data_IF_437846325318
#
_entry.id   IF_437846325318
#
_cell.length_a   1.000
_cell.length_b   1.000
_cell.length_c   1.000
_cell.angle_alpha   90.00
_cell.angle_beta   90.00
_cell.angle_gamma   90.00
#
_symmetry.space_group_name_H-M   'P 1'
#
loop_
_entity.id
_entity.type
_entity.pdbx_description
1 polymer ?
2 non-polymer ?
3 water ?
#
# COMPACT_ATOMS: atom_id res chain seq x y z
N UNK A 2 -20.26 7.31 23.67
CA UNK A 2 -21.30 6.28 23.54
C UNK A 2 -22.42 6.74 22.61
N UNK A 3 -23.66 6.37 22.96
CA UNK A 3 -24.79 6.64 22.07
C UNK A 3 -24.98 8.14 21.84
N UNK A 4 -25.24 8.89 22.92
CA UNK A 4 -25.55 10.31 22.77
C UNK A 4 -24.37 11.11 22.21
N UNK A 5 -23.15 10.58 22.31
CA UNK A 5 -22.00 11.27 21.72
C UNK A 5 -21.91 11.01 20.22
N UNK A 6 -22.35 9.82 19.78
CA UNK A 6 -22.35 9.51 18.36
C UNK A 6 -23.56 10.10 17.66
N UNK A 7 -24.71 10.14 18.33
CA UNK A 7 -25.89 10.77 17.73
C UNK A 7 -25.65 12.25 17.47
N UNK A 8 -24.80 12.90 18.27
CA UNK A 8 -24.48 14.30 18.04
C UNK A 8 -23.70 14.49 16.74
N UNK A 9 -23.07 13.43 16.22
CA UNK A 9 -22.33 13.54 14.98
C UNK A 9 -23.28 13.50 13.79
N UNK A 10 -24.34 12.69 13.88
CA UNK A 10 -25.34 12.64 12.80
C UNK A 10 -26.12 13.94 12.76
N UNK A 11 -26.42 14.51 13.94
CA UNK A 11 -27.14 15.77 13.99
C UNK A 11 -26.33 16.90 13.36
N UNK A 12 -25.00 16.86 13.53
CA UNK A 12 -24.15 17.93 13.00
C UNK A 12 -24.03 17.84 11.48
N UNK A 13 -23.84 16.64 10.95
CA UNK A 13 -23.78 16.48 9.50
C UNK A 13 -25.09 16.90 8.84
N UNK A 14 -26.22 16.50 9.43
CA UNK A 14 -27.50 16.97 8.92
C UNK A 14 -27.63 18.48 9.08
N UNK A 15 -27.13 19.01 10.20
CA UNK A 15 -27.14 20.46 10.38
C UNK A 15 -26.38 21.16 9.26
N UNK A 16 -25.25 20.60 8.86
CA UNK A 16 -24.40 21.22 7.86
C UNK A 16 -24.74 20.82 6.43
N UNK A 17 -25.86 20.14 6.21
CA UNK A 17 -26.34 19.92 4.86
C UNK A 17 -25.83 18.67 4.21
N UNK A 18 -25.41 17.67 4.98
CA UNK A 18 -24.96 16.40 4.43
C UNK A 18 -26.17 15.50 4.19
N UNK A 19 -26.34 15.06 2.95
CA UNK A 19 -27.53 14.32 2.54
C UNK A 19 -27.37 12.80 2.60
N UNK A 20 -26.14 12.29 2.71
CA UNK A 20 -25.91 10.84 2.79
C UNK A 20 -25.07 10.57 4.04
N UNK A 21 -25.73 10.24 5.14
CA UNK A 21 -25.06 9.92 6.40
C UNK A 21 -25.30 8.46 6.73
N UNK A 22 -24.25 7.79 7.19
CA UNK A 22 -24.33 6.40 7.60
C UNK A 22 -24.05 6.29 9.08
N UNK A 23 -24.53 5.20 9.68
CA UNK A 23 -24.37 4.95 11.11
C UNK A 23 -24.22 3.46 11.32
N UNK A 24 -23.25 3.07 12.13
CA UNK A 24 -22.94 1.67 12.38
C UNK A 24 -23.19 1.35 13.85
N UNK A 25 -23.92 0.26 14.09
CA UNK A 25 -24.20 -0.20 15.45
C UNK A 25 -24.68 -1.64 15.37
N UNK A 26 -24.87 -2.25 16.54
CA UNK A 26 -25.43 -3.59 16.64
C UNK A 26 -26.81 -3.61 17.27
N UNK A 27 -27.23 -2.51 17.91
CA UNK A 27 -28.54 -2.39 18.51
C UNK A 27 -29.47 -1.68 17.53
N UNK A 28 -30.61 -2.31 17.23
CA UNK A 28 -31.54 -1.71 16.28
C UNK A 28 -32.22 -0.47 16.87
N UNK A 29 -32.32 -0.41 18.20
CA UNK A 29 -32.87 0.81 18.82
C UNK A 29 -31.87 1.95 18.70
N UNK A 30 -30.58 1.67 18.85
CA UNK A 30 -29.57 2.69 18.66
C UNK A 30 -29.50 3.15 17.21
N UNK A 31 -29.66 2.21 16.27
CA UNK A 31 -29.67 2.59 14.86
C UNK A 31 -30.90 3.40 14.48
N UNK A 32 -32.07 3.03 15.03
CA UNK A 32 -33.30 3.75 14.70
C UNK A 32 -33.24 5.20 15.18
N UNK A 33 -32.60 5.45 16.32
CA UNK A 33 -32.51 6.83 16.81
C UNK A 33 -31.63 7.67 15.90
N UNK A 34 -30.50 7.12 15.44
CA UNK A 34 -29.67 7.85 14.49
C UNK A 34 -30.39 8.01 13.15
N UNK A 35 -31.22 7.04 12.79
CA UNK A 35 -32.04 7.19 11.60
C UNK A 35 -32.97 8.39 11.69
N UNK A 36 -33.51 8.66 12.89
CA UNK A 36 -34.33 9.85 13.04
C UNK A 36 -33.49 11.12 13.15
N UNK A 37 -32.21 11.00 13.49
CA UNK A 37 -31.32 12.16 13.52
C UNK A 37 -30.92 12.61 12.13
N UNK A 38 -31.04 11.73 11.12
CA UNK A 38 -30.71 12.11 9.76
C UNK A 38 -29.90 11.10 8.98
N UNK A 39 -29.41 10.04 9.63
CA UNK A 39 -28.64 9.04 8.92
C UNK A 39 -29.55 8.18 8.05
N UNK A 40 -29.19 8.03 6.78
CA UNK A 40 -29.99 7.28 5.82
C UNK A 40 -29.52 5.85 5.62
N UNK A 41 -28.25 5.56 5.88
CA UNK A 41 -27.73 4.20 5.79
C UNK A 41 -27.50 3.73 7.22
N UNK A 42 -28.12 2.60 7.57
CA UNK A 42 -27.99 2.00 8.90
C UNK A 42 -27.22 0.69 8.76
N UNK A 43 -26.01 0.66 9.32
CA UNK A 43 -25.10 -0.47 9.16
C UNK A 43 -25.22 -1.37 10.39
N UNK A 44 -25.66 -2.61 10.17
CA UNK A 44 -25.72 -3.62 11.23
C UNK A 44 -24.44 -4.45 11.17
N UNK A 45 -23.75 -4.58 12.30
CA UNK A 45 -22.56 -5.41 12.40
C UNK A 45 -22.72 -6.42 13.51
N UNK A 46 -22.18 -7.62 13.28
CA UNK A 46 -22.22 -8.72 14.24
C UNK A 46 -20.82 -9.21 14.56
N UNK A 47 -20.65 -9.76 15.75
CA UNK A 47 -19.42 -10.43 16.16
C UNK A 47 -19.33 -11.85 15.62
N UNK A 48 -20.18 -12.24 14.67
CA UNK A 48 -20.18 -13.62 14.18
C UNK A 48 -18.92 -13.97 13.41
N UNK A 49 -18.38 -13.03 12.62
CA UNK A 49 -17.14 -13.31 11.90
C UNK A 49 -16.00 -13.51 12.87
N UNK A 50 -15.99 -12.77 13.98
CA UNK A 50 -14.96 -12.93 14.99
C UNK A 50 -15.02 -14.31 15.62
N UNK A 51 -16.22 -14.74 16.03
CA UNK A 51 -16.36 -16.06 16.63
C UNK A 51 -15.99 -17.17 15.64
N UNK A 52 -16.36 -17.01 14.36
CA UNK A 52 -15.95 -18.00 13.37
C UNK A 52 -14.44 -18.01 13.18
N UNK A 53 -13.83 -16.82 13.16
CA UNK A 53 -12.37 -16.74 13.04
C UNK A 53 -11.69 -17.40 14.24
N UNK A 54 -12.19 -17.16 15.45
CA UNK A 54 -11.56 -17.73 16.63
C UNK A 54 -11.86 -19.21 16.78
N UNK A 55 -13.04 -19.67 16.35
CA UNK A 55 -13.30 -21.11 16.34
C UNK A 55 -12.37 -21.81 15.35
N UNK A 56 -12.09 -21.17 14.21
CA UNK A 56 -11.17 -21.74 13.24
C UNK A 56 -9.76 -21.81 13.79
N UNK A 57 -9.32 -20.76 14.51
CA UNK A 57 -8.00 -20.77 15.10
C UNK A 57 -7.89 -21.82 16.20
N UNK A 58 -8.97 -22.03 16.96
CA UNK A 58 -8.95 -23.01 18.02
C UNK A 58 -8.85 -24.43 17.48
N UNK A 59 -9.45 -24.68 16.32
CA UNK A 59 -9.39 -26.03 15.72
C UNK A 59 -7.99 -26.43 15.31
N UNK A 60 -7.10 -25.48 15.05
CA UNK A 60 -5.72 -25.78 14.69
C UNK A 60 -4.81 -26.00 15.89
N UNK A 61 -5.31 -25.85 17.11
CA UNK A 61 -4.48 -26.09 18.28
C UNK A 61 -4.48 -27.58 18.65
N UNK A 62 -3.57 -27.93 19.55
CA UNK A 62 -3.40 -29.31 19.98
C UNK A 62 -4.30 -29.64 21.16
N UNK A 63 -4.62 -30.92 21.30
CA UNK A 63 -5.47 -31.40 22.36
C UNK A 63 -6.91 -31.53 21.94
N UNK A 64 -7.77 -31.67 22.94
CA UNK A 64 -9.21 -31.77 22.70
C UNK A 64 -9.76 -30.39 22.37
N UNK A 65 -10.26 -30.23 21.15
CA UNK A 65 -10.78 -28.95 20.66
C UNK A 65 -12.29 -28.95 20.49
N UNK A 66 -12.95 -30.10 20.59
CA UNK A 66 -14.38 -30.18 20.32
C UNK A 66 -15.23 -29.30 21.22
N UNK A 67 -15.11 -29.35 22.56
CA UNK A 67 -16.01 -28.53 23.39
C UNK A 67 -15.79 -27.03 23.23
N UNK A 68 -14.59 -26.61 22.84
CA UNK A 68 -14.32 -25.18 22.69
C UNK A 68 -14.78 -24.68 21.33
N UNK A 69 -14.60 -25.49 20.29
CA UNK A 69 -15.04 -25.10 18.95
C UNK A 69 -16.56 -24.96 18.91
N UNK A 70 -17.26 -25.93 19.48
CA UNK A 70 -18.72 -25.86 19.51
C UNK A 70 -19.19 -24.63 20.27
N UNK A 71 -18.49 -24.27 21.35
CA UNK A 71 -18.87 -23.10 22.13
C UNK A 71 -18.67 -21.81 21.35
N UNK A 72 -17.61 -21.74 20.54
CA UNK A 72 -17.38 -20.55 19.73
C UNK A 72 -18.35 -20.47 18.56
N UNK A 73 -18.60 -21.59 17.89
CA UNK A 73 -19.53 -21.60 16.78
C UNK A 73 -20.97 -21.40 17.23
N UNK A 74 -21.29 -21.84 18.45
CA UNK A 74 -22.62 -21.57 18.99
C UNK A 74 -22.82 -20.08 19.20
N UNK A 75 -21.81 -19.38 19.71
CA UNK A 75 -21.93 -17.95 19.90
C UNK A 75 -21.99 -17.21 18.57
N UNK A 76 -21.29 -17.72 17.54
CA UNK A 76 -21.38 -17.09 16.23
C UNK A 76 -22.79 -17.20 15.66
N UNK A 77 -23.43 -18.36 15.81
CA UNK A 77 -24.81 -18.52 15.37
C UNK A 77 -25.71 -17.52 16.07
N UNK A 78 -25.60 -17.44 17.40
CA UNK A 78 -26.45 -16.52 18.16
C UNK A 78 -26.15 -15.07 17.80
N UNK A 79 -24.91 -14.75 17.44
CA UNK A 79 -24.57 -13.38 17.08
C UNK A 79 -25.17 -13.01 15.71
N UNK A 80 -25.12 -13.93 14.75
CA UNK A 80 -25.66 -13.63 13.43
C UNK A 80 -27.18 -13.68 13.43
N UNK A 81 -27.76 -14.65 14.14
CA UNK A 81 -29.22 -14.69 14.24
C UNK A 81 -29.76 -13.47 14.96
N UNK A 82 -28.93 -12.81 15.77
CA UNK A 82 -29.36 -11.56 16.38
C UNK A 82 -29.27 -10.39 15.39
N UNK A 83 -28.20 -10.36 14.58
CA UNK A 83 -28.05 -9.30 13.60
C UNK A 83 -29.15 -9.34 12.55
N UNK A 84 -29.55 -10.55 12.14
CA UNK A 84 -30.65 -10.68 11.20
C UNK A 84 -31.95 -10.16 11.79
N UNK A 85 -32.10 -10.27 13.11
CA UNK A 85 -33.27 -9.70 13.77
C UNK A 85 -33.25 -8.18 13.72
N UNK A 86 -32.07 -7.58 13.88
CA UNK A 86 -31.97 -6.12 13.81
C UNK A 86 -32.32 -5.62 12.41
N UNK A 87 -31.94 -6.37 11.38
CA UNK A 87 -32.27 -5.97 10.01
C UNK A 87 -33.78 -6.01 9.81
N UNK A 88 -34.44 -7.04 10.31
CA UNK A 88 -35.90 -7.13 10.19
C UNK A 88 -36.57 -6.02 10.98
N UNK A 89 -36.09 -5.75 12.19
CA UNK A 89 -36.74 -4.75 13.04
C UNK A 89 -36.62 -3.36 12.46
N UNK A 90 -35.45 -3.02 11.93
CA UNK A 90 -35.29 -1.73 11.27
C UNK A 90 -36.16 -1.64 10.02
N UNK A 91 -36.24 -2.73 9.26
CA UNK A 91 -37.19 -2.78 8.15
C UNK A 91 -38.63 -2.65 8.66
N UNK A 92 -38.90 -3.21 9.83
CA UNK A 92 -40.22 -3.11 10.44
C UNK A 92 -40.54 -1.67 10.82
N UNK A 93 -39.51 -0.86 11.11
CA UNK A 93 -39.70 0.50 11.55
C UNK A 93 -39.84 1.49 10.40
N UNK A 94 -39.26 1.18 9.25
CA UNK A 94 -39.37 2.06 8.09
C UNK A 94 -38.03 2.41 7.46
N UNK A 95 -36.95 1.88 8.03
CA UNK A 95 -35.62 2.14 7.49
C UNK A 95 -35.49 1.55 6.09
N UNK A 96 -35.06 2.39 5.14
CA UNK A 96 -35.05 2.03 3.73
C UNK A 96 -33.70 1.50 3.24
N UNK A 97 -32.60 1.90 3.85
CA UNK A 97 -31.26 1.50 3.40
C UNK A 97 -30.53 0.83 4.56
N UNK A 98 -30.74 -0.47 4.72
CA UNK A 98 -30.05 -1.27 5.73
C UNK A 98 -28.80 -1.84 5.11
N UNK A 99 -27.69 -1.80 5.86
CA UNK A 99 -26.42 -2.36 5.44
C UNK A 99 -26.00 -3.47 6.40
N UNK A 100 -25.27 -4.44 5.86
CA UNK A 100 -24.75 -5.54 6.67
C UNK A 100 -23.36 -5.88 6.18
N UNK A 101 -22.42 -6.00 7.12
CA UNK A 101 -21.02 -6.29 6.80
C UNK A 101 -20.68 -7.70 7.28
N UNK A 102 -19.99 -8.46 6.42
CA UNK A 102 -19.58 -9.82 6.77
C UNK A 102 -18.50 -10.29 5.81
N UNK A 103 -17.69 -11.24 6.27
CA UNK A 103 -16.68 -11.87 5.45
C UNK A 103 -17.17 -13.15 4.79
N UNK A 104 -18.41 -13.55 5.04
CA UNK A 104 -19.04 -14.71 4.42
C UNK A 104 -20.17 -14.22 3.53
N UNK A 105 -20.06 -14.46 2.22
CA UNK A 105 -21.06 -13.95 1.29
C UNK A 105 -22.41 -14.59 1.50
N UNK A 106 -22.46 -15.84 1.98
CA UNK A 106 -23.75 -16.48 2.22
C UNK A 106 -24.47 -15.84 3.40
N UNK A 107 -23.74 -15.39 4.41
CA UNK A 107 -24.36 -14.56 5.45
C UNK A 107 -24.87 -13.26 4.85
N UNK A 108 -24.12 -12.68 3.91
CA UNK A 108 -24.57 -11.48 3.21
C UNK A 108 -25.82 -11.76 2.38
N UNK A 109 -25.89 -12.93 1.75
CA UNK A 109 -27.08 -13.27 0.96
C UNK A 109 -28.31 -13.41 1.86
N UNK A 110 -28.14 -14.01 3.04
CA UNK A 110 -29.28 -14.16 3.94
C UNK A 110 -29.71 -12.81 4.50
N UNK A 111 -28.75 -11.95 4.84
CA UNK A 111 -29.10 -10.61 5.27
C UNK A 111 -29.81 -9.83 4.18
N UNK A 112 -29.44 -10.07 2.92
CA UNK A 112 -30.13 -9.43 1.80
C UNK A 112 -31.58 -9.87 1.71
N UNK A 113 -31.85 -11.14 2.01
CA UNK A 113 -33.24 -11.59 2.04
C UNK A 113 -33.96 -11.13 3.28
N UNK A 114 -33.24 -10.88 4.38
CA UNK A 114 -33.85 -10.38 5.61
C UNK A 114 -34.21 -8.91 5.55
N UNK A 115 -33.69 -8.16 4.57
CA UNK A 115 -34.08 -6.77 4.42
C UNK A 115 -32.96 -5.79 4.09
N UNK A 116 -31.72 -6.24 4.14
CA UNK A 116 -30.58 -5.37 3.87
C UNK A 116 -30.47 -5.05 2.39
N UNK A 117 -30.22 -3.78 2.08
CA UNK A 117 -30.02 -3.34 0.70
C UNK A 117 -28.55 -3.25 0.31
N UNK A 118 -27.68 -2.87 1.23
CA UNK A 118 -26.25 -2.72 0.97
C UNK A 118 -25.50 -3.88 1.61
N UNK A 119 -24.73 -4.60 0.81
CA UNK A 119 -23.95 -5.74 1.27
C UNK A 119 -22.49 -5.34 1.32
N UNK A 120 -21.90 -5.37 2.52
CA UNK A 120 -20.53 -4.94 2.73
C UNK A 120 -19.64 -6.16 2.87
N UNK A 121 -18.85 -6.44 1.85
CA UNK A 121 -17.86 -7.51 1.93
C UNK A 121 -16.61 -6.97 2.60
N UNK A 122 -16.19 -7.62 3.69
CA UNK A 122 -15.04 -7.19 4.48
C UNK A 122 -14.08 -8.36 4.68
N UNK A 123 -13.66 -8.98 3.58
CA UNK A 123 -12.69 -10.06 3.64
C UNK A 123 -11.29 -9.47 3.58
N UNK A 124 -10.43 -9.89 4.49
CA UNK A 124 -9.07 -9.36 4.55
C UNK A 124 -8.27 -9.73 3.30
N UNK A 125 -8.41 -10.95 2.83
CA UNK A 125 -7.74 -11.37 1.60
C UNK A 125 -8.40 -10.70 0.40
N UNK A 126 -7.60 -10.06 -0.44
CA UNK A 126 -8.15 -9.28 -1.54
C UNK A 126 -8.78 -10.18 -2.59
N UNK A 127 -8.13 -11.30 -2.92
CA UNK A 127 -8.69 -12.21 -3.90
C UNK A 127 -9.88 -12.99 -3.33
N UNK A 128 -9.94 -13.15 -2.01
CA UNK A 128 -11.10 -13.80 -1.41
C UNK A 128 -12.30 -12.86 -1.41
N UNK A 129 -12.07 -11.57 -1.21
CA UNK A 129 -13.16 -10.60 -1.23
C UNK A 129 -13.70 -10.43 -2.65
N UNK A 130 -12.79 -10.33 -3.63
CA UNK A 130 -13.22 -10.16 -5.02
C UNK A 130 -14.07 -11.34 -5.49
N UNK A 131 -13.78 -12.55 -5.01
CA UNK A 131 -14.62 -13.68 -5.36
C UNK A 131 -15.98 -13.58 -4.68
N UNK A 132 -16.01 -13.06 -3.44
CA UNK A 132 -17.29 -12.88 -2.77
C UNK A 132 -18.16 -11.83 -3.46
N UNK A 133 -17.54 -10.80 -4.03
CA UNK A 133 -18.31 -9.83 -4.81
C UNK A 133 -18.93 -10.51 -6.02
N UNK A 134 -18.10 -11.20 -6.80
CA UNK A 134 -18.61 -11.86 -8.00
C UNK A 134 -19.70 -12.87 -7.66
N UNK A 135 -19.57 -13.54 -6.52
CA UNK A 135 -20.59 -14.50 -6.13
C UNK A 135 -21.89 -13.79 -5.74
N UNK A 136 -21.79 -12.65 -5.07
CA UNK A 136 -22.98 -11.88 -4.73
C UNK A 136 -23.63 -11.29 -5.97
N UNK A 137 -22.82 -10.86 -6.95
CA UNK A 137 -23.36 -10.29 -8.17
C UNK A 137 -24.22 -11.32 -8.91
N UNK A 138 -23.74 -12.56 -8.98
CA UNK A 138 -24.47 -13.60 -9.67
C UNK A 138 -25.76 -14.00 -8.96
N UNK A 139 -25.87 -13.73 -7.66
CA UNK A 139 -27.12 -13.99 -6.96
C UNK A 139 -28.16 -12.91 -7.22
N UNK A 140 -27.78 -11.81 -7.85
CA UNK A 140 -28.68 -10.71 -8.12
C UNK A 140 -28.52 -9.52 -7.22
N UNK A 141 -27.48 -9.48 -6.39
CA UNK A 141 -27.26 -8.36 -5.48
C UNK A 141 -26.84 -7.12 -6.27
N UNK A 142 -27.51 -6.00 -5.99
CA UNK A 142 -27.32 -4.76 -6.73
C UNK A 142 -26.29 -3.83 -6.09
N UNK A 143 -26.39 -3.63 -4.77
CA UNK A 143 -25.56 -2.66 -4.06
C UNK A 143 -24.55 -3.43 -3.21
N UNK A 144 -23.34 -3.60 -3.75
CA UNK A 144 -22.24 -4.26 -3.07
C UNK A 144 -21.25 -3.19 -2.62
N UNK A 145 -20.84 -3.26 -1.36
CA UNK A 145 -19.87 -2.32 -0.80
C UNK A 145 -18.61 -3.08 -0.42
N UNK A 146 -17.46 -2.43 -0.59
CA UNK A 146 -16.17 -3.01 -0.24
C UNK A 146 -15.37 -2.01 0.59
N UNK A 147 -14.61 -2.53 1.55
CA UNK A 147 -13.87 -1.73 2.51
C UNK A 147 -12.37 -1.97 2.37
N UNK A 148 -11.60 -0.90 2.27
CA UNK A 148 -10.15 -1.00 2.19
C UNK A 148 -9.53 0.36 2.49
N UNK A 149 -8.23 0.35 2.74
CA UNK A 149 -7.47 1.57 2.98
C UNK A 149 -6.61 1.97 1.78
N UNK A 150 -6.68 1.21 0.69
CA UNK A 150 -5.96 1.52 -0.53
C UNK A 150 -6.98 1.82 -1.62
N UNK A 151 -6.77 2.93 -2.34
CA UNK A 151 -7.74 3.31 -3.37
C UNK A 151 -7.69 2.34 -4.54
N UNK A 152 -6.51 1.76 -4.81
CA UNK A 152 -6.37 0.85 -5.93
C UNK A 152 -7.10 -0.46 -5.69
N UNK A 153 -7.24 -0.87 -4.42
CA UNK A 153 -8.09 -2.01 -4.10
C UNK A 153 -9.56 -1.68 -4.31
N UNK A 154 -9.95 -0.43 -4.03
CA UNK A 154 -11.34 -0.03 -4.21
C UNK A 154 -11.67 0.19 -5.67
N UNK A 155 -10.70 0.60 -6.48
CA UNK A 155 -10.95 0.72 -7.91
C UNK A 155 -11.09 -0.65 -8.55
N UNK A 156 -10.25 -1.61 -8.14
CA UNK A 156 -10.37 -2.97 -8.65
C UNK A 156 -11.68 -3.61 -8.19
N UNK A 157 -12.08 -3.36 -6.94
CA UNK A 157 -13.37 -3.83 -6.48
C UNK A 157 -14.50 -3.14 -7.24
N UNK A 158 -14.29 -1.87 -7.58
CA UNK A 158 -15.27 -1.13 -8.36
C UNK A 158 -15.53 -1.81 -9.70
N UNK A 159 -14.46 -2.28 -10.35
CA UNK A 159 -14.58 -2.93 -11.64
C UNK A 159 -15.08 -4.37 -11.54
N UNK A 160 -15.16 -4.93 -10.33
CA UNK A 160 -15.72 -6.26 -10.12
C UNK A 160 -17.22 -6.23 -9.82
N UNK A 161 -17.79 -5.08 -9.49
CA UNK A 161 -19.22 -4.99 -9.26
C UNK A 161 -19.61 -4.18 -8.03
N UNK A 162 -18.62 -3.79 -7.23
CA UNK A 162 -18.87 -3.03 -6.02
C UNK A 162 -19.21 -1.59 -6.37
N UNK A 163 -20.37 -1.12 -5.91
CA UNK A 163 -20.81 0.25 -6.19
C UNK A 163 -20.38 1.25 -5.13
N UNK A 164 -20.29 0.83 -3.86
CA UNK A 164 -19.91 1.72 -2.76
C UNK A 164 -18.49 1.36 -2.34
N UNK A 165 -17.59 2.35 -2.35
CA UNK A 165 -16.18 2.15 -2.02
C UNK A 165 -15.87 2.83 -0.69
N UNK A 166 -15.68 2.03 0.35
CA UNK A 166 -15.52 2.55 1.70
C UNK A 166 -14.03 2.71 1.99
N UNK A 167 -13.58 3.96 2.12
CA UNK A 167 -12.23 4.25 2.58
C UNK A 167 -12.21 4.16 4.10
N UNK A 168 -11.51 3.15 4.62
CA UNK A 168 -11.40 2.94 6.06
C UNK A 168 -9.92 2.85 6.41
N UNK A 169 -9.43 3.82 7.18
CA UNK A 169 -8.05 3.81 7.67
C UNK A 169 -7.98 3.71 9.18
N UNK A 170 -9.11 3.58 9.87
CA UNK A 170 -9.12 3.45 11.32
C UNK A 170 -8.71 2.07 11.80
N UNK A 171 -8.26 1.19 10.91
CA UNK A 171 -7.78 -0.13 11.31
C UNK A 171 -6.27 -0.22 11.40
N UNK A 172 -5.54 0.63 10.66
CA UNK A 172 -4.09 0.61 10.78
C UNK A 172 -3.60 1.48 11.92
N UNK A 173 -4.30 2.58 12.22
CA UNK A 173 -3.92 3.39 13.38
C UNK A 173 -4.13 2.60 14.66
N UNK A 174 -5.25 1.88 14.76
CA UNK A 174 -5.52 1.08 15.96
C UNK A 174 -4.47 -0.01 16.16
N UNK A 175 -3.87 -0.49 15.06
CA UNK A 175 -2.86 -1.54 15.17
C UNK A 175 -1.49 -0.98 15.54
N UNK A 176 -1.12 0.16 14.96
CA UNK A 176 0.14 0.80 15.33
C UNK A 176 0.18 1.14 16.82
N UNK A 177 -0.93 1.63 17.35
CA UNK A 177 -1.02 1.94 18.77
C UNK A 177 -1.13 0.66 19.59
N UNK A 189 -1.48 14.19 21.88
CA UNK A 189 -0.04 14.13 21.68
C UNK A 189 0.40 12.69 21.37
N UNK A 190 1.39 12.56 20.48
CA UNK A 190 1.94 11.27 20.08
C UNK A 190 0.83 10.37 19.55
N UNK A 191 0.00 9.86 20.46
CA UNK A 191 -1.12 9.01 20.07
C UNK A 191 -2.10 9.79 19.20
N UNK A 192 -2.23 11.09 19.44
CA UNK A 192 -3.04 11.92 18.56
C UNK A 192 -2.29 12.32 17.29
N UNK A 193 -0.95 12.33 17.34
CA UNK A 193 -0.17 12.64 16.15
C UNK A 193 -0.27 11.54 15.11
N UNK A 194 -0.23 10.28 15.56
CA UNK A 194 -0.36 9.14 14.65
C UNK A 194 -1.78 9.04 14.10
N UNK A 195 -2.78 9.45 14.87
CA UNK A 195 -4.15 9.46 14.37
C UNK A 195 -4.30 10.46 13.23
N UNK A 196 -3.63 11.61 13.34
CA UNK A 196 -3.71 12.61 12.29
C UNK A 196 -3.01 12.14 11.02
N UNK A 197 -1.90 11.41 11.16
CA UNK A 197 -1.20 10.90 9.98
C UNK A 197 -2.05 9.90 9.21
N UNK A 198 -2.93 9.17 9.91
CA UNK A 198 -3.82 8.24 9.23
C UNK A 198 -4.97 8.98 8.55
N UNK A 199 -5.49 10.03 9.19
CA UNK A 199 -6.56 10.82 8.58
C UNK A 199 -6.08 11.52 7.31
N UNK A 200 -4.81 11.97 7.30
CA UNK A 200 -4.27 12.55 6.08
C UNK A 200 -4.13 11.51 4.97
N UNK A 201 -3.84 10.26 5.34
CA UNK A 201 -3.81 9.19 4.35
C UNK A 201 -5.21 8.89 3.82
N UNK A 202 -6.17 8.71 4.72
CA UNK A 202 -7.53 8.39 4.30
C UNK A 202 -8.15 9.45 3.42
N UNK A 203 -7.85 10.72 3.69
CA UNK A 203 -8.34 11.79 2.83
C UNK A 203 -7.74 11.71 1.43
N UNK A 204 -6.49 11.24 1.32
CA UNK A 204 -5.87 11.13 0.00
C UNK A 204 -6.50 10.00 -0.81
N UNK A 205 -6.87 8.90 -0.15
CA UNK A 205 -7.55 7.81 -0.85
C UNK A 205 -8.83 8.32 -1.49
N UNK A 206 -9.59 9.14 -0.77
CA UNK A 206 -10.83 9.69 -1.32
C UNK A 206 -10.54 10.60 -2.50
N UNK A 207 -9.47 11.40 -2.40
CA UNK A 207 -9.13 12.32 -3.50
C UNK A 207 -8.85 11.55 -4.79
N UNK A 208 -8.01 10.51 -4.72
CA UNK A 208 -7.64 9.81 -5.95
C UNK A 208 -8.81 9.02 -6.51
N UNK A 209 -9.64 8.45 -5.65
CA UNK A 209 -10.84 7.77 -6.13
C UNK A 209 -11.74 8.72 -6.90
N UNK A 210 -11.91 9.95 -6.39
CA UNK A 210 -12.67 10.94 -7.13
C UNK A 210 -12.00 11.28 -8.46
N UNK A 211 -10.66 11.35 -8.47
CA UNK A 211 -9.93 11.58 -9.70
C UNK A 211 -10.13 10.42 -10.68
N UNK A 212 -10.02 9.18 -10.19
CA UNK A 212 -10.23 8.02 -11.04
C UNK A 212 -11.66 7.91 -11.55
N UNK A 213 -12.61 8.53 -10.87
CA UNK A 213 -14.00 8.53 -11.28
C UNK A 213 -14.91 7.65 -10.44
N UNK A 214 -14.55 7.33 -9.20
CA UNK A 214 -15.40 6.51 -8.35
C UNK A 214 -16.70 7.25 -8.06
N UNK A 215 -17.82 6.57 -8.27
CA UNK A 215 -19.11 7.23 -8.20
C UNK A 215 -19.58 7.42 -6.77
N UNK A 216 -19.55 6.37 -5.95
CA UNK A 216 -20.06 6.40 -4.59
C UNK A 216 -18.91 6.08 -3.63
N UNK A 217 -18.30 7.11 -3.06
CA UNK A 217 -17.19 6.95 -2.13
C UNK A 217 -17.70 7.18 -0.73
N UNK A 218 -17.36 6.27 0.18
CA UNK A 218 -17.71 6.39 1.59
C UNK A 218 -16.43 6.55 2.42
N UNK A 219 -16.62 6.97 3.67
CA UNK A 219 -15.50 7.23 4.55
C UNK A 219 -15.91 6.97 5.98
N UNK A 220 -15.09 6.22 6.72
CA UNK A 220 -15.37 5.79 8.08
C UNK A 220 -14.60 6.63 9.09
N UNK A 221 -15.30 7.13 10.10
CA UNK A 221 -14.71 7.91 11.17
C UNK A 221 -15.75 8.01 12.28
N UNK A 222 -15.39 8.72 13.35
CA UNK A 222 -16.31 8.97 14.45
C UNK A 222 -16.40 10.44 14.80
N UNK A 223 -15.69 11.31 14.09
CA UNK A 223 -15.72 12.75 14.30
C UNK A 223 -16.36 13.41 13.10
N UNK A 224 -17.32 14.31 13.36
CA UNK A 224 -18.05 14.94 12.25
C UNK A 224 -17.13 15.83 11.43
N UNK A 225 -16.12 16.43 12.05
CA UNK A 225 -15.20 17.29 11.29
C UNK A 225 -14.30 16.47 10.38
N UNK A 226 -14.03 15.21 10.75
CA UNK A 226 -13.26 14.34 9.86
C UNK A 226 -14.10 13.94 8.66
N UNK A 227 -15.38 13.61 8.90
CA UNK A 227 -16.30 13.30 7.82
C UNK A 227 -16.57 14.53 6.96
N UNK A 228 -16.66 15.72 7.57
CA UNK A 228 -16.79 16.94 6.80
C UNK A 228 -15.60 17.14 5.87
N UNK A 229 -14.39 16.92 6.37
CA UNK A 229 -13.21 17.14 5.54
C UNK A 229 -13.11 16.10 4.43
N UNK A 230 -13.34 14.82 4.77
CA UNK A 230 -13.46 13.79 3.75
C UNK A 230 -14.57 14.09 2.76
N UNK A 231 -15.66 14.70 3.24
CA UNK A 231 -16.70 15.18 2.33
C UNK A 231 -16.16 16.26 1.40
N UNK A 232 -15.27 17.12 1.90
CA UNK A 232 -14.66 18.12 1.03
C UNK A 232 -13.75 17.47 -0.01
N UNK A 233 -13.02 16.43 0.37
CA UNK A 233 -12.11 15.77 -0.57
C UNK A 233 -12.87 14.99 -1.64
N UNK A 234 -14.09 14.54 -1.35
CA UNK A 234 -14.89 13.89 -2.37
C UNK A 234 -15.71 12.70 -1.89
N UNK A 235 -15.77 12.48 -0.58
CA UNK A 235 -16.54 11.37 -0.05
C UNK A 235 -18.03 11.65 -0.18
N UNK A 236 -18.78 10.67 -0.67
CA UNK A 236 -20.21 10.81 -0.87
C UNK A 236 -21.03 10.33 0.32
N UNK A 237 -20.53 9.32 1.03
CA UNK A 237 -21.20 8.76 2.21
C UNK A 237 -20.30 8.99 3.41
N UNK A 238 -20.82 9.71 4.41
CA UNK A 238 -20.10 9.95 5.66
C UNK A 238 -20.60 8.94 6.68
N UNK A 239 -19.78 7.93 6.95
CA UNK A 239 -20.13 6.87 7.89
C UNK A 239 -19.75 7.31 9.29
N UNK A 240 -20.71 7.28 10.20
CA UNK A 240 -20.46 7.49 11.62
C UNK A 240 -20.39 6.11 12.28
N UNK A 241 -19.27 5.81 12.92
CA UNK A 241 -19.05 4.51 13.54
C UNK A 241 -18.75 4.71 15.01
N UNK A 242 -19.64 4.21 15.87
CA UNK A 242 -19.45 4.36 17.31
C UNK A 242 -18.48 3.36 17.90
N UNK A 243 -18.28 2.22 17.24
CA UNK A 243 -17.36 1.20 17.73
C UNK A 243 -16.14 1.08 16.82
N UNK B 4 16.34 21.27 -10.97
CA UNK B 4 16.67 21.19 -12.39
C UNK B 4 15.60 20.42 -13.16
N UNK B 5 16.04 19.54 -14.07
CA UNK B 5 15.11 18.72 -14.83
C UNK B 5 14.63 17.51 -14.04
N UNK B 6 15.46 16.99 -13.13
CA UNK B 6 15.03 15.85 -12.33
C UNK B 6 14.16 16.29 -11.16
N UNK B 7 14.48 17.44 -10.54
CA UNK B 7 13.64 17.98 -9.48
C UNK B 7 12.25 18.35 -10.01
N UNK B 8 12.13 18.63 -11.30
CA UNK B 8 10.82 18.88 -11.89
C UNK B 8 9.93 17.64 -11.84
N UNK B 9 10.52 16.45 -11.73
CA UNK B 9 9.73 15.22 -11.67
C UNK B 9 9.20 14.96 -10.27
N UNK B 10 9.97 15.27 -9.22
CA UNK B 10 9.51 15.01 -7.87
C UNK B 10 8.36 15.95 -7.50
N UNK B 11 8.44 17.22 -7.93
CA UNK B 11 7.35 18.14 -7.62
C UNK B 11 6.05 17.74 -8.30
N UNK B 12 6.14 17.21 -9.52
CA UNK B 12 4.94 16.84 -10.25
C UNK B 12 4.31 15.56 -9.70
N UNK B 13 5.14 14.55 -9.40
CA UNK B 13 4.61 13.33 -8.80
C UNK B 13 3.98 13.62 -7.44
N UNK B 14 4.65 14.44 -6.63
CA UNK B 14 4.09 14.81 -5.34
C UNK B 14 2.82 15.65 -5.52
N UNK B 15 2.78 16.49 -6.56
CA UNK B 15 1.58 17.26 -6.86
C UNK B 15 0.40 16.35 -7.12
N UNK B 16 0.61 15.23 -7.82
CA UNK B 16 -0.46 14.32 -8.17
C UNK B 16 -0.74 13.26 -7.11
N UNK B 17 -0.19 13.42 -5.91
CA UNK B 17 -0.56 12.58 -4.79
C UNK B 17 0.28 11.35 -4.56
N UNK B 18 1.51 11.31 -5.06
CA UNK B 18 2.41 10.20 -4.78
C UNK B 18 3.10 10.48 -3.44
N UNK B 19 2.93 9.56 -2.49
CA UNK B 19 3.36 9.82 -1.12
C UNK B 19 4.75 9.30 -0.81
N UNK B 20 5.30 8.42 -1.66
CA UNK B 20 6.64 7.87 -1.45
C UNK B 20 7.46 8.10 -2.71
N UNK B 21 8.25 9.17 -2.71
CA UNK B 21 9.15 9.48 -3.82
C UNK B 21 10.58 9.28 -3.33
N UNK B 22 11.40 8.65 -4.17
CA UNK B 22 12.80 8.44 -3.90
C UNK B 22 13.64 9.19 -4.93
N UNK B 23 14.88 9.45 -4.58
CA UNK B 23 15.78 10.23 -5.43
C UNK B 23 17.17 9.62 -5.39
N UNK B 24 17.77 9.45 -6.57
CA UNK B 24 19.09 8.85 -6.71
C UNK B 24 20.04 9.90 -7.26
N UNK B 25 21.21 10.03 -6.64
CA UNK B 25 22.21 11.00 -7.08
C UNK B 25 23.57 10.63 -6.48
N UNK B 26 24.58 11.40 -6.88
CA UNK B 26 25.94 11.24 -6.36
C UNK B 26 26.39 12.41 -5.50
N UNK B 27 25.67 13.54 -5.52
CA UNK B 27 26.00 14.71 -4.70
C UNK B 27 25.13 14.68 -3.44
N UNK B 28 25.79 14.70 -2.27
CA UNK B 28 25.02 14.68 -1.03
C UNK B 28 24.36 16.02 -0.75
N UNK B 29 24.97 17.12 -1.21
CA UNK B 29 24.34 18.43 -1.04
C UNK B 29 23.13 18.58 -1.96
N UNK B 30 23.24 18.07 -3.18
CA UNK B 30 22.08 18.03 -4.06
C UNK B 30 21.01 17.10 -3.52
N UNK B 31 21.42 16.01 -2.87
CA UNK B 31 20.45 15.12 -2.22
C UNK B 31 19.76 15.83 -1.06
N UNK B 32 20.48 16.69 -0.33
CA UNK B 32 19.86 17.44 0.75
C UNK B 32 18.76 18.35 0.20
N UNK B 33 19.00 18.93 -0.97
CA UNK B 33 17.98 19.78 -1.59
C UNK B 33 16.77 18.97 -2.00
N UNK B 34 16.99 17.76 -2.53
CA UNK B 34 15.87 16.88 -2.86
C UNK B 34 15.11 16.43 -1.62
N UNK B 35 15.78 16.36 -0.47
CA UNK B 35 15.07 16.05 0.77
C UNK B 35 14.00 17.10 1.06
N UNK B 36 14.31 18.37 0.74
CA UNK B 36 13.36 19.46 0.90
C UNK B 36 12.34 19.52 -0.23
N UNK B 37 12.61 18.87 -1.37
CA UNK B 37 11.66 18.87 -2.47
C UNK B 37 10.45 17.97 -2.21
N UNK B 38 10.56 17.00 -1.31
CA UNK B 38 9.45 16.14 -0.99
C UNK B 38 9.80 14.67 -1.00
N UNK B 39 11.02 14.35 -1.45
CA UNK B 39 11.47 12.98 -1.54
C UNK B 39 11.70 12.39 -0.16
N UNK B 40 11.18 11.18 0.07
CA UNK B 40 11.29 10.53 1.36
C UNK B 40 12.45 9.54 1.44
N UNK B 41 12.85 8.95 0.31
CA UNK B 41 13.98 8.05 0.24
C UNK B 41 15.10 8.74 -0.53
N UNK B 42 16.29 8.77 0.06
CA UNK B 42 17.47 9.35 -0.57
C UNK B 42 18.41 8.19 -0.91
N UNK B 43 18.58 7.93 -2.20
CA UNK B 43 19.35 6.80 -2.68
C UNK B 43 20.77 7.27 -3.00
N UNK B 44 21.74 6.78 -2.24
CA UNK B 44 23.16 7.05 -2.51
C UNK B 44 23.73 5.88 -3.31
N UNK B 45 24.32 6.19 -4.46
CA UNK B 45 24.98 5.20 -5.29
C UNK B 45 26.40 5.64 -5.57
N UNK B 46 27.30 4.67 -5.68
CA UNK B 46 28.70 4.97 -5.96
C UNK B 46 29.10 4.35 -7.28
N UNK B 47 30.02 5.02 -7.97
CA UNK B 47 30.58 4.47 -9.19
C UNK B 47 31.72 3.49 -8.91
N UNK B 48 31.85 3.03 -7.67
CA UNK B 48 32.92 2.09 -7.34
C UNK B 48 32.69 0.76 -8.02
N UNK B 49 31.44 0.34 -8.17
CA UNK B 49 31.14 -0.90 -8.87
C UNK B 49 31.51 -0.80 -10.35
N UNK B 50 31.31 0.38 -10.96
CA UNK B 50 31.69 0.56 -12.36
C UNK B 50 33.21 0.49 -12.52
N UNK B 51 33.96 1.19 -11.67
CA UNK B 51 35.41 1.11 -11.74
C UNK B 51 35.91 -0.30 -11.50
N UNK B 52 35.29 -1.01 -10.55
CA UNK B 52 35.66 -2.40 -10.32
C UNK B 52 35.29 -3.26 -11.52
N UNK B 53 34.13 -3.00 -12.12
CA UNK B 53 33.78 -3.71 -13.35
C UNK B 53 34.77 -3.37 -14.46
N UNK B 54 35.19 -2.11 -14.51
CA UNK B 54 36.18 -1.71 -15.53
C UNK B 54 37.52 -2.37 -15.28
N UNK B 55 37.92 -2.51 -14.01
CA UNK B 55 39.20 -3.14 -13.71
C UNK B 55 39.18 -4.62 -14.04
N UNK B 56 38.05 -5.29 -13.81
CA UNK B 56 37.95 -6.70 -14.18
C UNK B 56 38.00 -6.87 -15.70
N UNK B 57 37.32 -5.99 -16.44
CA UNK B 57 37.35 -6.05 -17.89
C UNK B 57 38.73 -5.70 -18.43
N UNK B 58 39.41 -4.75 -17.78
CA UNK B 58 40.75 -4.38 -18.23
C UNK B 58 41.75 -5.50 -17.99
N UNK B 59 41.58 -6.26 -16.91
CA UNK B 59 42.48 -7.38 -16.63
C UNK B 59 42.36 -8.48 -17.67
N UNK B 60 41.23 -8.57 -18.38
CA UNK B 60 41.05 -9.58 -19.41
C UNK B 60 41.65 -9.17 -20.75
N UNK B 61 42.24 -7.99 -20.84
CA UNK B 61 42.85 -7.53 -22.07
C UNK B 61 44.30 -8.03 -22.17
N UNK B 62 44.87 -7.89 -23.37
CA UNK B 62 46.22 -8.37 -23.63
C UNK B 62 47.24 -7.30 -23.30
N UNK B 63 48.45 -7.75 -22.98
CA UNK B 63 49.52 -6.82 -22.65
C UNK B 63 49.65 -6.58 -21.16
N UNK B 64 50.37 -5.52 -20.83
CA UNK B 64 50.55 -5.12 -19.44
C UNK B 64 49.27 -4.47 -18.92
N UNK B 65 48.67 -5.08 -17.91
CA UNK B 65 47.41 -4.59 -17.34
C UNK B 65 47.57 -3.97 -15.97
N UNK B 66 48.74 -4.14 -15.33
CA UNK B 66 48.90 -3.70 -13.94
C UNK B 66 48.70 -2.19 -13.76
N UNK B 67 49.36 -1.30 -14.52
CA UNK B 67 49.18 0.13 -14.23
C UNK B 67 47.77 0.62 -14.47
N UNK B 68 47.00 -0.02 -15.34
CA UNK B 68 45.63 0.39 -15.63
C UNK B 68 44.65 -0.20 -14.62
N UNK B 69 44.85 -1.46 -14.23
CA UNK B 69 43.96 -2.08 -13.26
C UNK B 69 44.10 -1.39 -11.90
N UNK B 70 45.33 -1.11 -11.48
CA UNK B 70 45.53 -0.36 -10.24
C UNK B 70 44.92 1.02 -10.33
N UNK B 71 45.00 1.67 -11.50
CA UNK B 71 44.43 2.99 -11.64
C UNK B 71 42.90 2.95 -11.52
N UNK B 72 42.28 1.90 -12.07
CA UNK B 72 40.84 1.75 -11.96
C UNK B 72 40.44 1.36 -10.54
N UNK B 73 41.20 0.45 -9.92
CA UNK B 73 40.88 0.05 -8.55
C UNK B 73 41.15 1.18 -7.56
N UNK B 74 42.10 2.06 -7.88
CA UNK B 74 42.33 3.23 -7.04
C UNK B 74 41.12 4.14 -7.05
N UNK B 75 40.50 4.35 -8.22
CA UNK B 75 39.30 5.16 -8.29
C UNK B 75 38.11 4.47 -7.62
N UNK B 76 38.04 3.15 -7.68
CA UNK B 76 36.94 2.45 -7.01
C UNK B 76 37.01 2.65 -5.50
N UNK B 77 38.22 2.60 -4.94
CA UNK B 77 38.37 2.87 -3.51
C UNK B 77 37.88 4.26 -3.17
N UNK B 78 38.32 5.28 -3.93
CA UNK B 78 37.91 6.65 -3.65
C UNK B 78 36.41 6.82 -3.87
N UNK B 79 35.84 6.10 -4.84
CA UNK B 79 34.40 6.17 -5.07
C UNK B 79 33.62 5.48 -3.97
N UNK B 80 34.17 4.40 -3.42
CA UNK B 80 33.43 3.63 -2.41
C UNK B 80 33.41 4.34 -1.07
N UNK B 81 34.57 4.79 -0.59
CA UNK B 81 34.58 5.50 0.69
C UNK B 81 33.92 6.87 0.59
N UNK B 82 33.75 7.40 -0.61
CA UNK B 82 33.03 8.66 -0.77
C UNK B 82 31.53 8.45 -0.59
N UNK B 83 31.00 7.34 -1.11
CA UNK B 83 29.58 7.05 -0.90
C UNK B 83 29.27 6.83 0.57
N UNK B 84 30.18 6.16 1.28
CA UNK B 84 30.00 6.01 2.72
C UNK B 84 30.03 7.35 3.43
N UNK B 85 30.78 8.31 2.90
CA UNK B 85 30.83 9.64 3.50
C UNK B 85 29.49 10.36 3.33
N UNK B 86 28.87 10.23 2.16
CA UNK B 86 27.56 10.85 1.94
C UNK B 86 26.48 10.21 2.82
N UNK B 87 26.57 8.90 3.06
CA UNK B 87 25.61 8.24 3.94
C UNK B 87 25.71 8.81 5.34
N UNK B 88 26.93 9.02 5.83
CA UNK B 88 27.11 9.61 7.15
C UNK B 88 26.61 11.05 7.18
N UNK B 89 26.90 11.82 6.12
CA UNK B 89 26.53 13.23 6.10
C UNK B 89 25.02 13.43 6.09
N UNK B 90 24.30 12.64 5.30
CA UNK B 90 22.84 12.73 5.31
C UNK B 90 22.27 12.34 6.67
N UNK B 91 22.86 11.31 7.29
CA UNK B 91 22.48 10.96 8.66
C UNK B 91 22.81 12.09 9.62
N UNK B 92 23.91 12.80 9.39
CA UNK B 92 24.30 13.92 10.24
C UNK B 92 23.32 15.07 10.13
N UNK B 93 22.67 15.23 8.97
CA UNK B 93 21.75 16.33 8.76
C UNK B 93 20.33 16.03 9.22
N UNK B 94 19.94 14.75 9.22
CA UNK B 94 18.61 14.40 9.68
C UNK B 94 17.83 13.50 8.75
N UNK B 95 18.41 13.13 7.61
CA UNK B 95 17.71 12.26 6.68
C UNK B 95 17.45 10.90 7.32
N UNK B 96 16.18 10.47 7.27
CA UNK B 96 15.74 9.31 8.01
C UNK B 96 15.72 8.02 7.20
N UNK B 97 15.51 8.10 5.88
CA UNK B 97 15.46 6.91 5.02
C UNK B 97 16.47 7.06 3.89
N UNK B 98 17.70 6.69 4.17
CA UNK B 98 18.78 6.67 3.19
C UNK B 98 18.87 5.26 2.59
N UNK B 99 19.07 5.21 1.27
CA UNK B 99 19.25 3.96 0.55
C UNK B 99 20.66 3.93 -0.02
N UNK B 100 21.20 2.72 -0.14
CA UNK B 100 22.55 2.52 -0.65
C UNK B 100 22.55 1.35 -1.62
N UNK B 101 23.09 1.58 -2.80
CA UNK B 101 23.13 0.57 -3.86
C UNK B 101 24.57 0.13 -4.07
N UNK B 102 24.80 -1.18 -4.12
CA UNK B 102 26.11 -1.74 -4.37
C UNK B 102 25.96 -3.21 -4.74
N UNK B 103 26.94 -3.72 -5.48
CA UNK B 103 27.01 -5.13 -5.84
C UNK B 103 27.85 -5.94 -4.86
N UNK B 104 28.41 -5.31 -3.83
CA UNK B 104 29.23 -5.96 -2.83
C UNK B 104 28.48 -5.94 -1.51
N UNK B 105 28.16 -7.12 -0.99
CA UNK B 105 27.38 -7.19 0.25
C UNK B 105 28.17 -6.63 1.43
N UNK B 106 29.50 -6.70 1.38
CA UNK B 106 30.30 -6.16 2.47
C UNK B 106 30.23 -4.63 2.49
N UNK B 107 30.19 -4.00 1.31
CA UNK B 107 29.95 -2.57 1.24
C UNK B 107 28.57 -2.20 1.76
N UNK B 108 27.56 -3.02 1.44
CA UNK B 108 26.22 -2.77 1.92
C UNK B 108 26.15 -2.87 3.44
N UNK B 109 26.86 -3.84 4.02
CA UNK B 109 26.88 -3.97 5.48
C UNK B 109 27.50 -2.75 6.14
N UNK B 110 28.57 -2.22 5.54
CA UNK B 110 29.19 -1.03 6.11
C UNK B 110 28.27 0.18 6.00
N UNK B 111 27.62 0.34 4.84
CA UNK B 111 26.66 1.44 4.68
C UNK B 111 25.46 1.26 5.61
N UNK B 112 25.05 0.02 5.85
CA UNK B 112 23.95 -0.22 6.78
C UNK B 112 24.32 0.25 8.19
N UNK B 113 25.57 0.04 8.59
CA UNK B 113 26.00 0.50 9.90
C UNK B 113 26.25 2.00 9.92
N UNK B 114 26.63 2.58 8.79
CA UNK B 114 26.87 4.02 8.73
C UNK B 114 25.58 4.82 8.66
N UNK B 115 24.44 4.19 8.44
CA UNK B 115 23.18 4.90 8.47
C UNK B 115 22.17 4.52 7.42
N UNK B 116 22.55 3.70 6.44
CA UNK B 116 21.61 3.31 5.40
C UNK B 116 20.56 2.36 5.95
N UNK B 117 19.31 2.62 5.62
CA UNK B 117 18.21 1.75 6.03
C UNK B 117 17.81 0.76 4.94
N UNK B 118 17.92 1.17 3.67
CA UNK B 118 17.56 0.34 2.54
C UNK B 118 18.84 -0.13 1.88
N UNK B 119 19.00 -1.44 1.76
CA UNK B 119 20.16 -2.05 1.12
C UNK B 119 19.71 -2.66 -0.21
N UNK B 120 20.27 -2.15 -1.30
CA UNK B 120 19.89 -2.56 -2.65
C UNK B 120 21.00 -3.47 -3.19
N UNK B 121 20.70 -4.76 -3.32
CA UNK B 121 21.65 -5.71 -3.90
C UNK B 121 21.54 -5.60 -5.42
N UNK B 122 22.50 -4.93 -6.06
CA UNK B 122 22.47 -4.75 -7.50
C UNK B 122 23.62 -5.50 -8.17
N UNK B 123 23.83 -6.75 -7.77
CA UNK B 123 24.78 -7.60 -8.48
C UNK B 123 24.25 -7.90 -9.88
N UNK B 124 25.12 -7.77 -10.88
CA UNK B 124 24.69 -8.02 -12.25
C UNK B 124 24.28 -9.47 -12.44
N UNK B 125 25.03 -10.40 -11.84
CA UNK B 125 24.64 -11.80 -11.87
C UNK B 125 23.44 -12.03 -10.95
N UNK B 126 22.39 -12.64 -11.50
CA UNK B 126 21.16 -12.80 -10.73
C UNK B 126 21.31 -13.84 -9.62
N UNK B 127 22.03 -14.93 -9.89
CA UNK B 127 22.21 -15.95 -8.87
C UNK B 127 23.13 -15.51 -7.74
N UNK B 128 24.01 -14.54 -8.00
CA UNK B 128 24.86 -14.00 -6.94
C UNK B 128 24.07 -13.08 -6.01
N UNK B 129 23.07 -12.36 -6.55
CA UNK B 129 22.32 -11.42 -5.73
C UNK B 129 21.45 -12.13 -4.71
N UNK B 130 20.77 -13.21 -5.10
CA UNK B 130 19.95 -13.95 -4.15
C UNK B 130 20.78 -14.53 -3.01
N UNK B 131 22.02 -14.91 -3.30
CA UNK B 131 22.91 -15.38 -2.24
C UNK B 131 23.32 -14.24 -1.32
N UNK B 132 23.53 -13.05 -1.89
CA UNK B 132 23.87 -11.88 -1.09
C UNK B 132 22.71 -11.45 -0.19
N UNK B 133 21.47 -11.66 -0.64
CA UNK B 133 20.32 -11.35 0.21
C UNK B 133 20.34 -12.22 1.46
N UNK B 134 20.49 -13.54 1.27
CA UNK B 134 20.52 -14.46 2.40
C UNK B 134 21.63 -14.11 3.38
N UNK B 135 22.79 -13.65 2.87
CA UNK B 135 23.87 -13.25 3.74
C UNK B 135 23.52 -11.97 4.49
N UNK B 136 22.87 -11.02 3.83
CA UNK B 136 22.46 -9.79 4.50
C UNK B 136 21.40 -10.04 5.55
N UNK B 137 20.49 -11.00 5.31
CA UNK B 137 19.45 -11.30 6.29
C UNK B 137 20.05 -11.77 7.61
N UNK B 138 21.04 -12.66 7.54
CA UNK B 138 21.65 -13.19 8.76
C UNK B 138 22.48 -12.13 9.49
N UNK B 139 22.91 -11.08 8.80
CA UNK B 139 23.63 -10.00 9.45
C UNK B 139 22.72 -9.04 10.20
N UNK B 140 21.40 -9.13 10.00
CA UNK B 140 20.47 -8.22 10.64
C UNK B 140 19.91 -7.15 9.75
N UNK B 141 20.09 -7.22 8.44
CA UNK B 141 19.60 -6.21 7.53
C UNK B 141 18.07 -6.23 7.49
N UNK B 142 17.46 -5.04 7.63
CA UNK B 142 16.02 -4.94 7.76
C UNK B 142 15.31 -4.69 6.43
N UNK B 143 15.77 -3.70 5.66
CA UNK B 143 15.13 -3.31 4.40
C UNK B 143 16.06 -3.67 3.25
N UNK B 144 15.86 -4.83 2.65
CA UNK B 144 16.65 -5.27 1.51
C UNK B 144 15.82 -5.12 0.24
N UNK B 145 16.41 -4.50 -0.77
CA UNK B 145 15.76 -4.28 -2.05
C UNK B 145 16.49 -5.06 -3.14
N UNK B 146 15.74 -5.51 -4.13
CA UNK B 146 16.28 -6.28 -5.25
C UNK B 146 15.80 -5.66 -6.56
N UNK B 147 16.67 -5.70 -7.56
CA UNK B 147 16.42 -5.07 -8.84
C UNK B 147 16.39 -6.12 -9.94
N UNK B 148 15.33 -6.09 -10.75
CA UNK B 148 15.18 -6.99 -11.90
C UNK B 148 14.07 -6.44 -12.78
N UNK B 149 14.03 -6.95 -14.02
CA UNK B 149 12.97 -6.60 -14.96
C UNK B 149 11.96 -7.72 -15.15
N UNK B 150 12.12 -8.85 -14.44
CA UNK B 150 11.19 -9.97 -14.51
C UNK B 150 10.48 -10.11 -13.18
N UNK B 151 9.16 -10.32 -13.25
CA UNK B 151 8.35 -10.37 -12.04
C UNK B 151 8.61 -11.63 -11.22
N UNK B 152 8.85 -12.78 -11.87
CA UNK B 152 9.13 -13.99 -11.11
C UNK B 152 10.53 -13.99 -10.51
N UNK B 153 11.46 -13.25 -11.09
CA UNK B 153 12.77 -13.10 -10.45
C UNK B 153 12.64 -12.32 -9.14
N UNK B 154 11.72 -11.37 -9.08
CA UNK B 154 11.49 -10.62 -7.85
C UNK B 154 10.70 -11.43 -6.84
N UNK B 155 9.89 -12.40 -7.30
CA UNK B 155 9.13 -13.23 -6.39
C UNK B 155 10.04 -14.11 -5.54
N UNK B 156 11.06 -14.71 -6.15
CA UNK B 156 11.99 -15.52 -5.37
C UNK B 156 12.80 -14.67 -4.41
N UNK B 157 13.24 -13.49 -4.84
CA UNK B 157 13.96 -12.60 -3.95
C UNK B 157 13.07 -12.13 -2.81
N UNK B 158 11.79 -11.91 -3.09
CA UNK B 158 10.86 -11.48 -2.04
C UNK B 158 10.79 -12.49 -0.90
N UNK B 159 10.70 -13.78 -1.23
CA UNK B 159 10.60 -14.82 -0.21
C UNK B 159 11.94 -15.15 0.43
N UNK B 160 13.05 -14.64 -0.11
CA UNK B 160 14.36 -14.83 0.49
C UNK B 160 14.69 -13.75 1.51
N UNK B 161 13.94 -12.65 1.54
CA UNK B 161 14.15 -11.62 2.52
C UNK B 161 14.08 -10.20 1.97
N UNK B 162 13.99 -10.07 0.64
CA UNK B 162 13.91 -8.76 0.02
C UNK B 162 12.51 -8.19 0.23
N UNK B 163 12.44 -7.01 0.85
CA UNK B 163 11.16 -6.37 1.10
C UNK B 163 10.74 -5.45 -0.04
N UNK B 164 11.69 -4.81 -0.71
CA UNK B 164 11.41 -3.88 -1.80
C UNK B 164 11.80 -4.55 -3.10
N UNK B 165 10.86 -4.63 -4.03
CA UNK B 165 11.08 -5.24 -5.33
C UNK B 165 11.10 -4.12 -6.36
N UNK B 166 12.27 -3.80 -6.88
CA UNK B 166 12.44 -2.68 -7.79
C UNK B 166 12.28 -3.19 -9.21
N UNK B 167 11.20 -2.79 -9.86
CA UNK B 167 11.00 -3.07 -11.29
C UNK B 167 11.80 -2.05 -12.07
N UNK B 168 12.88 -2.50 -12.72
CA UNK B 168 13.76 -1.61 -13.46
C UNK B 168 13.92 -2.14 -14.88
N UNK B 169 13.52 -1.33 -15.85
CA UNK B 169 13.64 -1.67 -17.26
C UNK B 169 14.65 -0.77 -17.97
N UNK B 170 15.43 0.02 -17.21
CA UNK B 170 16.48 0.88 -17.74
C UNK B 170 17.71 0.11 -18.24
N UNK B 171 17.59 -1.22 -18.31
CA UNK B 171 18.65 -2.06 -18.84
C UNK B 171 18.45 -2.36 -20.32
N UNK B 172 17.22 -2.22 -20.82
CA UNK B 172 16.93 -2.33 -22.24
C UNK B 172 17.08 -0.99 -22.96
N UNK B 173 16.93 0.12 -22.24
CA UNK B 173 17.07 1.46 -22.80
C UNK B 173 18.48 1.71 -23.35
N UNK B 174 19.50 1.10 -22.74
CA UNK B 174 20.89 1.36 -23.11
C UNK B 174 21.19 1.21 -24.60
N UNK B 175 20.36 0.49 -25.36
CA UNK B 175 20.63 0.30 -26.78
C UNK B 175 20.32 1.55 -27.60
N UNK B 176 20.49 2.73 -27.00
CA UNK B 176 20.32 4.01 -27.68
C UNK B 176 21.27 4.16 -28.86
N UNK B 177 20.90 3.64 -30.02
CA UNK B 177 21.71 3.80 -31.22
C UNK B 177 21.60 5.21 -31.79
N UNK B 188 17.38 13.84 -32.92
CA UNK B 188 17.88 12.52 -33.35
C UNK B 188 16.79 11.68 -34.01
N UNK B 189 16.83 10.37 -33.77
CA UNK B 189 15.86 9.44 -34.33
C UNK B 189 14.76 9.07 -33.33
N UNK B 190 14.70 9.75 -32.20
CA UNK B 190 13.69 9.52 -31.16
C UNK B 190 13.80 8.08 -30.64
N UNK B 191 13.26 7.13 -31.40
CA UNK B 191 13.28 5.72 -31.06
C UNK B 191 12.61 5.52 -29.70
N UNK B 192 11.38 6.02 -29.58
CA UNK B 192 10.58 5.78 -28.38
C UNK B 192 9.86 4.43 -28.41
N UNK B 193 9.77 3.78 -29.57
CA UNK B 193 9.08 2.51 -29.65
C UNK B 193 9.75 1.45 -28.79
N UNK B 194 11.08 1.41 -28.78
CA UNK B 194 11.77 0.46 -27.90
C UNK B 194 11.63 0.87 -26.44
N UNK B 195 11.62 2.18 -26.16
CA UNK B 195 11.42 2.64 -24.79
C UNK B 195 9.99 2.39 -24.33
N UNK B 196 9.01 2.64 -25.19
CA UNK B 196 7.61 2.46 -24.82
C UNK B 196 7.26 0.97 -24.67
N UNK B 197 7.80 0.13 -25.54
CA UNK B 197 7.54 -1.30 -25.44
C UNK B 197 8.13 -1.88 -24.16
N UNK B 198 9.25 -1.31 -23.69
CA UNK B 198 9.83 -1.76 -22.42
C UNK B 198 9.06 -1.20 -21.23
N UNK B 199 8.62 0.06 -21.31
CA UNK B 199 7.83 0.64 -20.23
C UNK B 199 6.51 -0.07 -20.08
N UNK B 200 5.92 -0.52 -21.20
CA UNK B 200 4.70 -1.33 -21.12
C UNK B 200 4.97 -2.66 -20.44
N UNK B 201 6.18 -3.21 -20.59
CA UNK B 201 6.52 -4.46 -19.91
C UNK B 201 6.58 -4.25 -18.40
N UNK B 202 7.31 -3.24 -17.95
CA UNK B 202 7.44 -3.00 -16.52
C UNK B 202 6.12 -2.77 -15.83
N UNK B 203 5.18 -2.12 -16.52
CA UNK B 203 3.86 -1.92 -15.94
C UNK B 203 3.16 -3.26 -15.70
N UNK B 204 3.39 -4.24 -16.58
CA UNK B 204 2.79 -5.55 -16.38
C UNK B 204 3.47 -6.29 -15.23
N UNK B 205 4.79 -6.12 -15.08
CA UNK B 205 5.49 -6.74 -13.96
C UNK B 205 4.92 -6.25 -12.63
N UNK B 206 4.65 -4.95 -12.53
CA UNK B 206 4.06 -4.41 -11.30
C UNK B 206 2.66 -4.98 -11.09
N UNK B 207 1.90 -5.14 -12.17
CA UNK B 207 0.56 -5.69 -12.06
C UNK B 207 0.58 -7.09 -11.47
N UNK B 208 1.44 -7.97 -12.02
CA UNK B 208 1.46 -9.35 -11.55
C UNK B 208 2.02 -9.47 -10.14
N UNK B 209 3.00 -8.63 -9.79
CA UNK B 209 3.48 -8.62 -8.41
C UNK B 209 2.36 -8.29 -7.44
N UNK B 210 1.51 -7.33 -7.79
CA UNK B 210 0.33 -7.04 -6.97
C UNK B 210 -0.62 -8.24 -6.95
N UNK B 211 -0.77 -8.92 -8.09
CA UNK B 211 -1.63 -10.10 -8.13
C UNK B 211 -1.08 -11.20 -7.23
N UNK B 212 0.22 -11.45 -7.30
CA UNK B 212 0.86 -12.43 -6.42
C UNK B 212 0.83 -11.99 -4.96
N UNK B 213 0.68 -10.70 -4.71
CA UNK B 213 0.61 -10.17 -3.37
C UNK B 213 1.84 -9.43 -2.88
N UNK B 214 2.68 -8.92 -3.80
CA UNK B 214 3.88 -8.21 -3.39
C UNK B 214 3.53 -6.96 -2.60
N UNK B 215 4.13 -6.82 -1.42
CA UNK B 215 3.73 -5.77 -0.50
C UNK B 215 4.34 -4.42 -0.88
N UNK B 216 5.66 -4.38 -1.13
CA UNK B 216 6.37 -3.13 -1.41
C UNK B 216 7.03 -3.24 -2.79
N UNK B 217 6.38 -2.67 -3.80
CA UNK B 217 6.87 -2.68 -5.16
C UNK B 217 7.46 -1.31 -5.49
N UNK B 218 8.64 -1.31 -6.10
CA UNK B 218 9.29 -0.08 -6.54
C UNK B 218 9.41 -0.09 -8.06
N UNK B 219 9.68 1.09 -8.62
CA UNK B 219 9.75 1.25 -10.07
C UNK B 219 10.72 2.37 -10.38
N UNK B 220 11.65 2.11 -11.30
CA UNK B 220 12.72 3.06 -11.64
C UNK B 220 12.44 3.70 -13.00
N UNK B 221 12.52 5.03 -13.04
CA UNK B 221 12.32 5.80 -14.27
C UNK B 221 12.80 7.22 -14.02
N UNK B 222 12.68 8.06 -15.05
CA UNK B 222 13.04 9.47 -14.95
C UNK B 222 11.97 10.41 -15.51
N UNK B 223 10.84 9.89 -16.00
CA UNK B 223 9.76 10.69 -16.53
C UNK B 223 8.55 10.57 -15.61
N UNK B 224 7.95 11.72 -15.27
CA UNK B 224 6.87 11.71 -14.28
C UNK B 224 5.67 10.90 -14.75
N UNK B 225 5.42 10.86 -16.05
CA UNK B 225 4.31 10.06 -16.56
C UNK B 225 4.61 8.57 -16.46
N UNK B 226 5.88 8.19 -16.48
CA UNK B 226 6.24 6.79 -16.33
C UNK B 226 6.07 6.32 -14.90
N UNK B 227 6.47 7.13 -13.91
CA UNK B 227 6.23 6.76 -12.52
C UNK B 227 4.74 6.71 -12.21
N UNK B 228 3.98 7.68 -12.73
CA UNK B 228 2.54 7.55 -12.70
C UNK B 228 2.14 6.35 -13.55
N UNK B 229 0.94 5.82 -13.29
CA UNK B 229 0.43 4.61 -13.93
C UNK B 229 1.17 3.41 -13.34
N UNK B 230 2.50 3.47 -13.28
CA UNK B 230 3.24 2.50 -12.48
C UNK B 230 2.81 2.61 -11.02
N UNK B 231 2.55 3.83 -10.56
CA UNK B 231 1.91 4.03 -9.26
C UNK B 231 0.51 3.44 -9.25
N UNK B 232 -0.22 3.60 -10.36
CA UNK B 232 -1.57 3.04 -10.44
C UNK B 232 -1.54 1.52 -10.49
N UNK B 233 -0.54 0.94 -11.17
CA UNK B 233 -0.48 -0.51 -11.26
C UNK B 233 -0.19 -1.15 -9.91
N UNK B 234 0.45 -0.42 -9.00
CA UNK B 234 0.65 -0.91 -7.66
C UNK B 234 2.00 -0.63 -7.05
N UNK B 235 2.83 0.17 -7.73
CA UNK B 235 4.14 0.48 -7.20
C UNK B 235 4.02 1.44 -6.03
N UNK B 236 4.69 1.11 -4.91
CA UNK B 236 4.64 1.92 -3.70
C UNK B 236 5.81 2.89 -3.61
N UNK B 237 6.96 2.56 -4.21
CA UNK B 237 8.13 3.43 -4.18
C UNK B 237 8.39 3.86 -5.61
N UNK B 238 8.27 5.16 -5.86
CA UNK B 238 8.55 5.75 -7.16
C UNK B 238 9.92 6.42 -7.09
N UNK B 239 10.94 5.73 -7.58
CA UNK B 239 12.30 6.27 -7.56
C UNK B 239 12.54 7.04 -8.86
N UNK B 240 12.91 8.31 -8.73
CA UNK B 240 13.33 9.13 -9.86
C UNK B 240 14.85 9.14 -9.89
N UNK B 241 15.42 8.87 -11.06
CA UNK B 241 16.86 8.71 -11.21
C UNK B 241 17.38 9.80 -12.13
N UNK B 242 18.20 10.71 -11.58
CA UNK B 242 18.75 11.81 -12.34
C UNK B 242 19.95 11.40 -13.19
N UNK B 243 20.62 10.32 -12.82
CA UNK B 243 21.78 9.85 -13.55
C UNK B 243 21.49 8.53 -14.27
#
# INVERSE_FOLDING_TARGET
MDKDEAWKQVEQLRREGATRIAYRSDDWRDLKEAWKKGADILIVSSKADDYRARAAAAAKELGNVKPIVDALLAEAKKARDEAWKQVEQLRREGATEIAYRSDDWRDLKEAWKKGADILIVDATDKNEAWKQVEQLRREGATRIAYRSDDWRDLKEAWKKGADILIVDVNARIEKRRKKLAAEGRTDPAVIEAEAAKAREEGWKQVEQLRREGATEIAYRSDDWRDLKEAWKKGADILIVDATLEHHHHHH
MDKDEAWKQVEQLRREGATRIAYRSDDWRDLKEAWKKGADILIVSSKADDYRARAAAAAKELGNVKPIVDALLAEAKKARDEAWKQVEQLRREGATEIAYRSDDWRDLKEAWKKGADILIVDATDKNEAWKQVEQLRREGATRIAYRSDDWRDLKEAWKKGADILIVDVNARIEKRRKKLAAEGRTDPAVIEAEAAKAREEGWKQVEQLRREGATEIAYRSDDWRDLKEAWKKGADILIVDATLEHHHHHH
#
